data_IF_303993757389
#
_entry.id   IF_303993757389
#
_cell.length_a   1.000
_cell.length_b   1.000
_cell.length_c   1.000
_cell.angle_alpha   90.00
_cell.angle_beta   90.00
_cell.angle_gamma   90.00
#
_symmetry.space_group_name_H-M   'P 1'
#
loop_
_entity.id
_entity.type
_entity.pdbx_description
1 polymer ?
#
# COMPACT_ATOMS: atom_id res chain seq x y z
N UNK A 1 -13.02 1.06 13.76
CA UNK A 1 -11.96 0.50 13.13
C UNK A 1 -10.63 0.46 13.72
N UNK A 2 -9.86 -0.49 12.89
CA UNK A 2 -8.67 -1.21 13.65
C UNK A 2 -7.59 -0.26 13.34
N UNK A 3 -6.97 0.16 14.63
CA UNK A 3 -5.32 0.79 14.37
C UNK A 3 -4.39 -0.22 13.99
N UNK A 4 -3.67 0.25 12.91
CA UNK A 4 -2.63 -0.78 12.31
C UNK A 4 -1.30 0.84 11.75
N UNK A 5 -0.46 -0.31 11.37
CA UNK A 5 0.98 0.32 11.27
C UNK A 5 0.88 0.74 9.65
N UNK A 6 -0.01 0.33 8.78
CA UNK A 6 0.03 -0.03 7.75
C UNK A 6 0.39 1.55 6.99
N UNK A 7 1.00 1.73 5.94
CA UNK A 7 1.46 2.97 5.44
C UNK A 7 0.97 2.95 3.97
N UNK A 8 0.45 2.94 3.11
CA UNK A 8 0.16 2.55 1.64
C UNK A 8 0.29 3.84 0.98
N UNK A 9 1.84 3.60 -0.29
CA UNK A 9 2.52 4.56 -0.91
C UNK A 9 1.36 3.96 -2.37
N UNK A 10 0.52 5.21 -2.95
CA UNK A 10 -0.35 5.14 -3.78
C UNK A 10 -0.88 6.54 -4.45
N UNK A 11 -1.75 6.75 -5.55
CA UNK A 11 -2.08 7.56 -6.34
C UNK A 11 -4.08 7.08 -6.41
N UNK A 12 -4.60 8.26 -6.36
CA UNK A 12 -6.02 8.23 -6.24
C UNK A 12 -6.69 7.80 -8.06
N UNK A 13 -5.66 8.14 -9.26
CA UNK A 13 -5.88 8.18 -10.16
C UNK A 13 -5.31 6.04 -10.28
N UNK A 14 -4.69 5.76 -9.62
CA UNK A 14 -3.90 4.07 -9.43
C UNK A 14 -5.66 3.20 -9.60
N UNK A 15 -5.64 2.21 -10.52
CA UNK A 15 -6.58 1.57 -10.48
C UNK A 15 -6.61 -0.10 -9.57
N UNK A 16 -5.26 -0.24 -9.56
CA UNK A 16 -4.33 -0.99 -8.74
C UNK A 16 -4.46 -0.35 -6.88
N UNK A 17 -3.86 0.40 -7.09
CA UNK A 17 -4.00 0.88 -5.68
C UNK A 17 -5.32 1.34 -5.37
N UNK A 18 -6.80 1.39 -6.25
CA UNK A 18 -8.03 1.22 -5.85
C UNK A 18 -8.74 -0.18 -4.72
N UNK A 19 -7.68 -1.23 -5.68
CA UNK A 19 -8.44 -2.15 -5.07
C UNK A 19 -7.64 -2.05 -3.88
N UNK A 20 -6.43 -2.15 -3.46
CA UNK A 20 -6.33 -2.17 -1.86
C UNK A 20 -6.66 -1.10 -1.03
N UNK A 21 -7.18 0.14 -1.55
CA UNK A 21 -8.23 0.90 -0.53
C UNK A 21 -9.54 0.70 -0.01
N UNK A 22 -10.09 -0.23 -1.27
CA UNK A 22 -11.49 -0.57 -1.08
C UNK A 22 -11.20 -2.16 0.05
N UNK A 23 -10.31 -2.68 -0.51
CA UNK A 23 -10.17 -3.70 0.39
C UNK A 23 -9.41 -3.56 1.98
N UNK A 24 -9.10 -2.51 2.41
CA UNK A 24 -8.54 -1.91 3.66
C UNK A 24 -9.70 -1.31 4.07
N UNK A 25 -10.80 -0.27 3.64
CA UNK A 25 -11.97 -0.36 4.09
C UNK A 25 -13.17 -1.07 4.50
N UNK A 26 -12.68 -2.05 3.57
CA UNK A 26 -13.63 -3.59 3.83
C UNK A 26 -13.68 -3.75 5.20
N UNK A 27 -12.22 -4.01 5.45
CA UNK A 27 -11.77 -4.73 6.61
C UNK A 27 -11.92 -3.83 7.56
N UNK A 28 -12.33 -2.90 7.41
CA UNK A 28 -12.31 -1.34 8.59
C UNK A 28 -10.92 -1.56 9.37
N UNK A 29 -9.82 -1.39 8.78
CA UNK A 29 -8.49 -1.10 9.20
C UNK A 29 -8.17 0.45 8.90
N UNK A 30 -7.65 1.01 9.64
CA UNK A 30 -7.29 2.38 9.13
C UNK A 30 -5.53 2.33 8.99
N UNK A 31 -5.45 3.42 8.55
CA UNK A 31 -3.90 3.21 7.58
C UNK A 31 -3.64 4.49 7.10
N UNK A 32 -2.57 4.68 6.71
CA UNK A 32 -1.54 5.86 6.58
C UNK A 32 -1.84 5.94 5.31
N UNK A 33 -1.71 6.79 4.21
CA UNK A 33 -1.69 7.39 2.87
C UNK A 33 -0.61 7.63 2.41
N UNK A 34 0.39 7.86 1.71
CA UNK A 34 1.39 8.58 1.03
C UNK A 34 1.18 8.62 0.00
N UNK A 35 0.74 9.77 -0.91
CA UNK A 35 0.87 9.82 -2.32
C UNK A 35 2.28 10.34 -3.20
N UNK A 36 2.07 9.42 -4.21
CA UNK A 36 3.64 9.69 -5.04
C UNK A 36 3.32 10.32 -6.32
N UNK A 37 4.30 11.05 -6.84
CA UNK A 37 4.41 11.90 -8.23
C UNK A 37 4.15 11.01 -9.17
N UNK A 38 3.00 11.82 -10.70
CA UNK A 38 2.92 10.77 -11.15
C UNK A 38 4.02 10.24 -11.83
N UNK A 39 5.41 11.19 -11.91
CA UNK A 39 6.10 11.24 -12.53
C UNK A 39 7.18 9.95 -11.94
N UNK A 40 7.83 9.03 -12.33
CA UNK A 40 8.39 7.43 -11.67
C UNK A 40 10.09 7.70 -10.95
N UNK A 41 10.37 8.90 -11.71
CA UNK A 41 12.07 9.50 -11.51
C UNK A 41 11.72 10.49 -10.15
N UNK A 42 10.60 10.95 -9.98
CA UNK A 42 9.88 11.73 -8.80
C UNK A 42 9.68 10.96 -7.30
N UNK A 43 9.45 9.22 -7.44
CA UNK A 43 9.57 8.62 -6.44
C UNK A 43 10.57 8.23 -5.74
N UNK A 44 11.42 9.04 -5.22
CA UNK A 44 12.29 8.57 -4.79
C UNK A 44 12.30 8.32 -3.30
N UNK A 45 11.36 8.10 -2.49
CA UNK A 45 11.07 7.63 -1.27
C UNK A 45 10.85 6.27 -1.58
N UNK A 46 9.80 5.77 -2.77
CA UNK A 46 9.68 4.26 -3.10
C UNK A 46 11.41 4.19 -3.05
N UNK A 47 11.90 4.31 -4.18
CA UNK A 47 13.06 3.79 -4.72
C UNK A 47 13.97 3.56 -3.24
N UNK A 48 14.32 4.55 -2.16
CA UNK A 48 15.06 4.33 -0.87
C UNK A 48 14.44 3.30 0.03
N UNK A 49 12.79 2.85 -0.45
CA UNK A 49 12.73 1.86 0.68
C UNK A 49 12.60 0.43 0.41
N UNK A 50 12.06 0.67 -1.00
CA UNK A 50 11.17 -0.72 -1.79
C UNK A 50 12.10 -1.29 -2.63
N UNK A 51 13.10 -0.46 -3.25
CA UNK A 51 14.12 -0.63 -4.41
C UNK A 51 13.55 0.04 -5.65
N UNK A 52 12.27 -0.28 -5.61
CA UNK A 52 11.35 0.55 -6.96
C UNK A 52 10.22 1.19 -7.43
N UNK A 53 9.64 1.74 -7.70
CA UNK A 53 8.91 2.52 -7.94
C UNK A 53 7.66 2.42 -8.53
N UNK A 54 7.53 1.18 -8.63
CA UNK A 54 5.93 1.16 -8.53
C UNK A 54 4.76 1.27 -7.87
N UNK A 55 3.70 1.55 -7.75
CA UNK A 55 2.77 1.44 -6.98
C UNK A 55 1.05 0.65 -7.48
N UNK A 56 0.95 0.03 -6.04
CA UNK A 56 0.90 0.67 -4.66
C UNK A 56 2.39 -0.90 -4.08
N UNK A 57 2.57 0.39 -3.35
CA UNK A 57 3.26 -0.18 -2.15
C UNK A 57 2.93 -0.22 -0.98
N UNK A 58 3.31 -1.00 0.13
CA UNK A 58 2.83 -1.24 1.03
C UNK A 58 4.16 -1.49 2.34
N UNK A 59 3.94 -0.76 3.48
CA UNK A 59 4.60 -1.44 4.54
C UNK A 59 3.59 -1.18 5.91
N UNK A 60 3.82 -2.61 6.45
CA UNK A 60 3.07 -3.12 7.99
C UNK A 60 4.12 -3.32 8.93
N UNK A 61 4.60 -2.76 9.64
CA UNK A 61 5.43 -2.68 10.62
C UNK A 61 7.38 -2.95 9.74
N UNK A 62 7.39 -4.25 9.76
CA UNK A 62 8.58 -4.84 9.25
C UNK A 62 8.03 -5.25 8.11
N UNK A 63 6.86 -5.52 7.86
CA UNK A 63 6.60 -6.13 6.63
C UNK A 63 6.76 -4.93 5.17
N UNK A 64 7.13 -5.17 4.20
CA UNK A 64 6.71 -4.26 2.79
C UNK A 64 6.63 -5.32 1.40
N UNK A 65 5.81 -4.77 1.20
CA UNK A 65 5.19 -5.35 0.05
C UNK A 65 5.20 -4.16 -1.34
N UNK A 66 5.91 -4.74 -2.27
CA UNK A 66 6.51 -3.25 -3.23
C UNK A 66 5.57 -4.34 -4.37
N UNK A 67 4.79 -2.78 -5.57
CA UNK A 67 4.51 -2.71 -6.75
C UNK A 67 3.32 -4.38 -6.73
N UNK A 68 2.86 -4.68 -6.12
CA UNK A 68 1.97 -5.69 -6.19
C UNK A 68 0.55 -5.82 -5.37
N UNK A 69 -0.08 -5.36 -6.00
CA UNK A 69 -1.71 -5.07 -5.21
C UNK A 69 -2.05 -6.65 -4.91
N UNK A 70 -2.06 -7.79 -5.27
CA UNK A 70 -2.70 -9.53 -5.36
C UNK A 70 -2.08 -9.41 -4.03
N UNK A 71 -0.58 -9.38 -4.20
CA UNK A 71 -0.25 -10.02 -2.62
C UNK A 71 -0.14 -9.25 -1.73
N UNK A 72 -0.75 -7.92 -1.34
CA UNK A 72 -0.83 -6.63 -0.49
C UNK A 72 -2.31 -7.54 -0.22
N UNK A 73 -3.32 -7.49 -1.07
CA UNK A 73 -4.70 -8.31 -0.68
C UNK A 73 -4.31 -9.34 0.36
N UNK A 74 -3.69 -10.20 -0.70
CA UNK A 74 -3.57 -11.25 0.44
C UNK A 74 -2.90 -11.22 1.69
N UNK A 75 -1.80 -10.29 1.78
CA UNK A 75 -1.31 -10.18 3.04
C UNK A 75 -2.23 -9.78 4.19
N UNK A 76 -3.36 -8.77 3.55
CA UNK A 76 -4.16 -8.59 4.51
C UNK A 76 -5.19 -9.30 5.10
N UNK A 77 -5.69 -9.82 4.07
CA UNK A 77 -6.86 -11.09 4.40
C UNK A 77 -6.19 -12.00 5.46
N UNK A 78 -4.62 -12.69 5.25
CA UNK A 78 -4.07 -13.48 6.31
C UNK A 78 -3.43 -12.80 7.56
N UNK A 79 -3.22 -11.45 7.75
CA UNK A 79 -2.61 -10.57 9.02
C UNK A 79 -3.84 -10.25 9.52
N UNK A 80 -5.11 -10.15 9.16
CA UNK A 80 -6.07 -9.22 9.83
C UNK A 80 -7.73 -9.60 9.68
N UNK A 81 -7.55 -10.55 8.85
CA UNK A 81 -8.58 -11.69 8.88
C UNK A 81 -9.10 -12.63 9.02
N UNK A 82 -8.25 -12.95 10.06
CA UNK A 82 -8.53 -14.42 10.53
C UNK A 82 -9.59 -14.40 11.71
#
# INVERSE_FOLDING_TARGET
MIDTNIVLYQAEWCPYCARVRSKLTDMLLDYKVVNVAQDHGQRTNLKEIFGVTGIPSMIDGEVKIADDDDAIIAYLEKAYGG
#
